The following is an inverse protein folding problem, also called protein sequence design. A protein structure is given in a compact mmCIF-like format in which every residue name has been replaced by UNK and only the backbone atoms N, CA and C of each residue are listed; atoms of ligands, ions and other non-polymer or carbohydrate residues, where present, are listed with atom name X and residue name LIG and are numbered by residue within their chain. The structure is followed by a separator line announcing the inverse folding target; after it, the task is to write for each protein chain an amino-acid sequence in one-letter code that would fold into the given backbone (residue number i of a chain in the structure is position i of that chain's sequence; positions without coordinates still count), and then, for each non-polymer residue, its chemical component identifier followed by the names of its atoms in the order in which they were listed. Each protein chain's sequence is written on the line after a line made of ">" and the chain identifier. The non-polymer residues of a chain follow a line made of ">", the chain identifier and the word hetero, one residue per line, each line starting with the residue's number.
data_IF_103913782246
#
_entry.id   IF_103913782246
#
_cell.length_a   1.000
_cell.length_b   1.000
_cell.length_c   1.000
_cell.angle_alpha   90.00
_cell.angle_beta   90.00
_cell.angle_gamma   90.00
#
_symmetry.space_group_name_H-M   'P 1'
#
loop_
_entity.id
_entity.type
_entity.pdbx_description
1 polymer ?
#
# COMPACT_ATOMS: atom_id res chain seq x y z
N UNK A 1 14.14 -17.18 -20.37
CA UNK A 1 13.11 -18.27 -19.78
C UNK A 1 14.36 -19.56 -18.86
N UNK A 2 15.08 -20.04 -20.03
CA UNK A 2 16.45 -20.65 -18.99
C UNK A 2 17.24 -20.55 -18.06
N UNK A 3 17.66 -19.10 -18.20
CA UNK A 3 17.92 -18.02 -17.10
C UNK A 3 16.86 -18.28 -15.90
N UNK A 4 15.84 -18.13 -16.09
CA UNK A 4 15.16 -17.90 -14.59
C UNK A 4 14.71 -18.97 -13.87
N UNK A 5 14.56 -20.00 -14.75
CA UNK A 5 13.98 -21.98 -14.14
C UNK A 5 15.75 -22.48 -14.02
N UNK A 6 16.79 -22.08 -14.14
CA UNK A 6 18.15 -22.69 -13.90
C UNK A 6 18.20 -21.74 -12.78
N UNK A 7 17.79 -20.67 -12.12
CA UNK A 7 18.06 -19.66 -10.91
C UNK A 7 16.89 -20.11 -9.88
N UNK A 8 15.56 -20.43 -10.59
CA UNK A 8 14.90 -21.56 -9.68
C UNK A 8 15.25 -22.46 -9.00
N UNK A 9 15.60 -23.21 -9.54
CA UNK A 9 16.40 -24.70 -9.06
C UNK A 9 17.66 -24.22 -8.52
N UNK A 10 18.34 -23.44 -8.54
CA UNK A 10 19.71 -22.94 -7.93
C UNK A 10 19.34 -22.10 -6.36
N UNK A 11 18.23 -21.37 -6.00
CA UNK A 11 17.22 -21.19 -5.46
C UNK A 11 16.76 -22.40 -4.47
N UNK A 12 16.40 -23.27 -4.80
CA UNK A 12 15.77 -24.45 -3.97
C UNK A 12 16.76 -25.60 -2.85
N UNK A 13 17.80 -25.61 -3.77
CA UNK A 13 19.36 -25.79 -3.57
C UNK A 13 19.81 -25.71 -2.50
N UNK A 14 19.91 -24.28 -2.50
CA UNK A 14 20.37 -22.93 -1.44
C UNK A 14 19.72 -23.09 -0.12
N UNK A 15 18.45 -23.80 -0.40
CA UNK A 15 17.33 -23.15 0.62
C UNK A 15 18.21 -24.61 1.92
N UNK A 16 18.24 -25.71 1.17
CA UNK A 16 18.78 -26.54 2.02
C UNK A 16 20.31 -26.85 2.57
N UNK A 17 21.49 -25.56 2.09
CA UNK A 17 22.63 -25.29 2.70
C UNK A 17 22.32 -24.03 3.80
N UNK A 18 22.89 -24.80 4.81
CA UNK A 18 23.40 -23.27 5.84
C UNK A 18 23.60 -22.27 5.61
N UNK A 19 24.20 -21.91 5.32
CA UNK A 19 25.25 -20.86 4.00
C UNK A 19 24.52 -20.58 3.15
N UNK A 20 23.52 -21.03 2.12
CA UNK A 20 23.24 -20.80 0.69
C UNK A 20 22.12 -19.54 1.42
N UNK A 21 21.73 -19.16 2.77
CA UNK A 21 20.72 -18.16 3.14
C UNK A 21 20.61 -16.92 2.35
N UNK A 22 21.79 -16.25 2.05
CA UNK A 22 21.54 -14.63 1.77
C UNK A 22 21.64 -14.68 0.46
N UNK A 23 22.75 -16.13 -0.55
CA UNK A 23 22.35 -15.79 -1.91
C UNK A 23 20.98 -16.20 -2.04
N UNK A 24 20.24 -17.24 -1.50
CA UNK A 24 18.84 -17.64 -2.13
C UNK A 24 17.79 -16.01 -2.05
N UNK A 25 18.23 -15.35 -1.05
CA UNK A 25 17.68 -13.82 -0.93
C UNK A 25 17.94 -13.06 -1.96
N UNK A 26 19.00 -13.32 -2.54
CA UNK A 26 19.58 -12.61 -3.80
C UNK A 26 18.82 -12.92 -5.42
N UNK A 27 19.34 -14.37 -5.50
CA UNK A 27 18.42 -14.95 -6.59
C UNK A 27 16.60 -14.61 -6.11
N UNK A 28 16.09 -14.67 -5.31
CA UNK A 28 14.90 -14.53 -4.86
C UNK A 28 14.54 -13.08 -5.22
N UNK A 29 15.26 -12.36 -4.76
CA UNK A 29 15.15 -10.63 -5.01
C UNK A 29 15.32 -10.39 -6.61
N UNK A 30 16.05 -10.84 -7.32
CA UNK A 30 16.46 -11.30 -8.77
C UNK A 30 15.59 -11.42 -9.65
N UNK A 31 15.08 -12.62 -9.15
CA UNK A 31 13.49 -13.45 -9.84
C UNK A 31 12.34 -12.41 -9.65
N UNK A 32 11.90 -12.09 -8.54
CA UNK A 32 10.62 -11.10 -8.26
C UNK A 32 11.32 -10.03 -8.75
N UNK A 33 12.27 -9.11 -9.34
CA UNK A 33 12.55 -7.83 -10.35
C UNK A 33 12.30 -8.53 -11.29
N UNK A 34 12.12 -9.27 -12.37
CA UNK A 34 12.33 -9.82 -13.92
C UNK A 34 11.02 -10.02 -13.68
N UNK A 35 10.26 -10.69 -12.81
CA UNK A 35 8.66 -11.11 -12.88
C UNK A 35 7.80 -9.50 -12.98
N UNK A 36 8.63 -8.40 -12.42
CA UNK A 36 7.97 -7.10 -12.05
C UNK A 36 8.11 -6.61 -13.67
N UNK A 37 8.97 -6.95 -14.38
CA UNK A 37 9.14 -6.03 -15.71
C UNK A 37 7.65 -5.98 -16.75
N UNK A 38 7.45 -4.92 -17.14
CA UNK A 38 6.50 -4.24 -18.09
C UNK A 38 6.09 -5.56 -18.86
N UNK A 39 6.93 -6.61 -19.96
CA UNK A 39 7.05 -7.25 -20.67
C UNK A 39 6.33 -8.32 -20.06
N UNK A 40 6.86 -8.82 -18.96
CA UNK A 40 6.53 -10.23 -18.05
C UNK A 40 5.49 -9.83 -16.91
N UNK A 41 5.14 -9.44 -16.16
CA UNK A 41 4.16 -9.28 -15.17
C UNK A 41 3.01 -9.74 -16.13
N UNK A 42 2.21 -9.64 -16.92
CA UNK A 42 1.08 -9.90 -17.31
C UNK A 42 1.11 -11.55 -17.75
N UNK A 43 2.48 -12.39 -18.31
CA UNK A 43 2.45 -13.49 -19.37
C UNK A 43 2.45 -14.03 -18.28
N UNK A 44 1.80 -15.59 -19.03
CA UNK A 44 1.43 -16.73 -18.51
C UNK A 44 2.74 -17.60 -17.88
N UNK A 45 4.28 -17.28 -18.50
CA UNK A 45 5.21 -18.02 -18.06
C UNK A 45 5.26 -17.59 -16.61
N UNK A 46 5.38 -16.31 -16.97
CA UNK A 46 5.82 -15.58 -15.39
C UNK A 46 4.47 -15.83 -14.01
N UNK A 47 3.46 -15.89 -14.41
CA UNK A 47 2.67 -16.41 -14.03
C UNK A 47 3.15 -17.78 -12.91
N UNK A 48 3.38 -18.57 -13.98
CA UNK A 48 3.85 -19.96 -13.52
C UNK A 48 5.14 -20.34 -12.79
N UNK A 49 6.07 -19.20 -12.77
CA UNK A 49 7.26 -19.21 -11.99
C UNK A 49 7.15 -18.31 -10.93
N UNK A 50 6.30 -17.59 -11.21
CA UNK A 50 5.54 -16.87 -9.75
C UNK A 50 5.08 -18.16 -8.99
N UNK A 51 4.26 -19.20 -8.87
CA UNK A 51 3.43 -20.04 -8.41
C UNK A 51 5.25 -21.05 -7.85
N UNK A 52 5.36 -21.36 -8.93
CA UNK A 52 7.18 -22.32 -8.18
C UNK A 52 7.92 -21.57 -7.19
N UNK A 53 7.85 -20.10 -7.38
CA UNK A 53 8.42 -19.57 -6.29
C UNK A 53 8.06 -19.30 -5.10
N UNK A 54 6.21 -19.24 -4.89
CA UNK A 54 5.61 -19.22 -3.87
C UNK A 54 6.31 -19.53 -2.60
N UNK A 55 5.76 -21.05 -2.67
CA UNK A 55 6.99 -22.25 -1.59
C UNK A 55 7.87 -21.48 -0.65
N UNK A 56 8.90 -21.72 -1.80
CA UNK A 56 10.17 -20.92 -1.25
C UNK A 56 10.42 -19.45 -0.38
N UNK A 57 9.90 -18.37 -1.33
CA UNK A 57 9.74 -16.92 -0.70
C UNK A 57 9.22 -17.49 0.79
N UNK A 58 7.82 -18.24 0.73
CA UNK A 58 7.36 -17.93 2.53
C UNK A 58 7.88 -19.10 3.01
N UNK A 59 8.75 -20.05 2.58
CA UNK A 59 9.50 -20.65 3.63
C UNK A 59 10.81 -19.37 4.24
N UNK A 60 11.33 -19.13 3.17
CA UNK A 60 12.51 -18.14 3.41
C UNK A 60 11.61 -16.83 4.41
N UNK A 61 10.68 -16.77 4.24
CA UNK A 61 10.11 -15.55 5.63
C UNK A 61 10.94 -15.72 6.71
N UNK A 62 11.34 -16.88 7.37
CA UNK A 62 12.02 -16.65 8.54
C UNK A 62 13.14 -16.29 8.84
N UNK A 63 13.61 -15.55 7.80
CA UNK A 63 14.90 -14.94 7.82
C UNK A 63 14.69 -13.26 8.61
N UNK A 64 14.22 -13.33 9.75
CA UNK A 64 14.29 -12.21 10.68
C UNK A 64 15.83 -11.70 11.34
N UNK A 65 15.74 -10.57 11.11
CA UNK A 65 16.86 -9.75 11.81
C UNK A 65 18.03 -9.19 11.61
N UNK A 66 18.85 -10.25 10.66
CA UNK A 66 20.52 -9.86 9.94
C UNK A 66 20.07 -9.31 8.85
N UNK A 67 20.04 -8.23 8.56
CA UNK A 67 20.46 -7.20 7.79
C UNK A 67 21.11 -7.53 6.04
N UNK A 68 20.49 -8.45 5.22
CA UNK A 68 20.84 -8.16 3.88
C UNK A 68 20.69 -6.89 3.24
N UNK A 69 21.15 -6.01 4.16
CA UNK A 69 21.33 -4.37 3.24
C UNK A 69 21.55 -4.75 1.68
N UNK A 70 20.46 -4.56 1.00
CA UNK A 70 20.85 -4.33 -0.29
C UNK A 70 19.94 -5.14 -1.52
N UNK A 71 19.18 -5.82 -1.26
CA UNK A 71 18.19 -6.52 -2.37
C UNK A 71 17.27 -5.92 -2.23
N UNK A 72 16.82 -5.61 -3.39
CA UNK A 72 15.38 -4.80 -3.80
C UNK A 72 13.75 -5.68 -2.73
N UNK A 73 13.66 -7.00 -2.67
CA UNK A 73 12.82 -7.53 -1.88
C UNK A 73 12.95 -7.39 -0.44
N UNK A 74 14.22 -6.91 -0.20
CA UNK A 74 14.47 -7.19 1.83
C UNK A 74 13.46 -5.62 2.30
N UNK A 75 13.28 -4.72 1.54
CA UNK A 75 12.16 -3.51 2.13
C UNK A 75 10.63 -4.78 2.28
N UNK A 76 10.32 -5.75 1.60
CA UNK A 76 9.26 -6.66 1.46
C UNK A 76 9.28 -7.56 3.14
N UNK A 77 10.47 -7.81 3.20
CA UNK A 77 10.50 -9.33 4.17
C UNK A 77 11.04 -8.38 5.64
N UNK A 78 11.38 -7.47 5.69
CA UNK A 78 11.00 -6.59 6.74
C UNK A 78 10.04 -6.33 7.35
N UNK A 79 9.20 -6.32 7.39
CA UNK A 79 7.86 -6.28 7.88
C UNK A 79 6.93 -7.34 7.90
N UNK A 80 7.37 -8.85 7.32
CA UNK A 80 6.61 -10.06 6.71
C UNK A 80 5.59 -10.67 7.81
N UNK A 81 6.51 -10.56 8.77
CA UNK A 81 5.85 -11.01 10.15
C UNK A 81 4.81 -10.18 10.64
N UNK A 82 5.20 -8.77 10.88
CA UNK A 82 4.51 -7.84 11.45
C UNK A 82 3.15 -7.74 11.07
N UNK A 83 3.31 -7.74 9.65
CA UNK A 83 1.81 -7.59 8.76
C UNK A 83 1.17 -8.78 8.24
N UNK A 84 1.73 -10.05 8.70
CA UNK A 84 1.33 -10.93 8.12
C UNK A 84 1.75 -11.18 7.05
N UNK A 85 2.29 -10.69 6.04
CA UNK A 85 2.65 -11.01 4.75
C UNK A 85 2.63 -12.12 4.38
N UNK A 86 2.38 -12.45 3.11
CA UNK A 86 2.49 -14.16 2.39
C UNK A 86 2.77 -13.70 0.63
N UNK A 87 3.45 -15.13 -0.05
CA UNK A 87 3.65 -14.28 -1.49
C UNK A 87 3.16 -13.23 -2.36
N UNK A 88 1.43 -13.43 -2.14
CA UNK A 88 0.43 -12.38 -2.62
C UNK A 88 0.81 -10.73 -2.41
N UNK A 89 0.74 -10.85 -1.51
CA UNK A 89 1.05 -9.08 -0.81
C UNK A 89 2.50 -8.65 -1.43
N UNK A 90 3.45 -9.69 -1.50
CA UNK A 90 4.78 -9.65 -2.07
C UNK A 90 4.62 -8.92 -3.66
N UNK A 91 3.78 -10.12 -3.97
CA UNK A 91 3.07 -9.63 -5.46
C UNK A 91 2.54 -8.54 -6.23
N UNK A 92 1.72 -7.90 -5.25
CA UNK A 92 1.69 -6.47 -5.02
C UNK A 92 2.61 -5.69 -5.08
N UNK A 93 3.46 -6.12 -4.14
CA UNK A 93 4.47 -4.85 -3.99
C UNK A 93 5.05 -4.96 -5.49
N UNK A 94 5.66 -5.94 -6.03
CA UNK A 94 6.39 -5.76 -6.80
C UNK A 94 5.84 -5.74 -8.25
N UNK A 95 4.24 -5.51 -8.63
CA UNK A 95 3.31 -5.78 -9.53
C UNK A 95 3.45 -6.55 -10.51
N UNK A 96 3.07 -7.79 -9.88
CA UNK A 96 3.47 -9.41 -11.15
C UNK A 96 1.87 -9.96 -11.18
N UNK A 97 1.35 -8.34 -12.13
CA UNK A 97 -0.09 -8.28 -12.02
C UNK A 97 -0.68 -9.25 -12.87
N UNK A 98 -0.11 -10.51 -13.87
CA UNK A 98 -0.73 -11.43 -13.85
C UNK A 98 -1.16 -12.61 -12.75
N UNK A 99 -0.18 -12.31 -11.37
CA UNK A 99 -0.33 -13.61 -11.06
C UNK A 99 -0.98 -12.76 -9.71
N UNK A 100 -1.10 -11.65 -9.24
CA UNK A 100 -2.18 -10.75 -8.46
C UNK A 100 -3.31 -11.01 -8.96
N UNK A 101 -3.70 -10.54 -10.50
CA UNK A 101 -5.37 -10.93 -11.08
C UNK A 101 -5.64 -12.74 -11.38
N UNK A 102 -4.62 -13.32 -11.16
CA UNK A 102 -5.37 -15.06 -10.85
C UNK A 102 -5.31 -15.64 -9.41
N UNK A 103 -4.18 -14.90 -8.61
CA UNK A 103 -4.98 -15.78 -7.50
C UNK A 103 -5.91 -14.66 -6.39
N UNK A 104 -5.35 -13.48 -6.94
CA UNK A 104 -6.27 -12.46 -5.73
C UNK A 104 -7.39 -12.88 -5.81
N UNK A 105 -8.46 -13.57 -4.83
CA UNK A 105 -9.72 -13.95 -4.36
C UNK A 105 -10.53 -13.35 -3.19
N UNK A 106 -11.77 -13.45 -3.02
CA UNK A 106 -12.42 -12.97 -2.11
C UNK A 106 -12.27 -13.54 -0.22
N UNK A 107 -11.83 -15.36 -0.96
CA UNK A 107 -11.27 -15.70 0.47
C UNK A 107 -9.81 -14.96 0.91
N UNK A 108 -8.79 -14.50 0.38
CA UNK A 108 -7.74 -14.21 0.20
C UNK A 108 -7.91 -12.97 1.04
N UNK A 109 -8.89 -11.55 0.61
CA UNK A 109 -9.10 -10.87 1.23
C UNK A 109 -9.53 -10.85 2.46
N UNK A 110 -10.44 -11.56 2.85
CA UNK A 110 -11.21 -11.45 4.13
C UNK A 110 -9.97 -12.66 5.18
N UNK A 111 -9.43 -13.72 4.80
CA UNK A 111 -8.74 -14.25 5.62
C UNK A 111 -7.11 -13.57 5.91
N UNK A 112 -6.95 -12.41 5.26
CA UNK A 112 -5.66 -11.92 5.13
C UNK A 112 -5.40 -11.02 7.13
N UNK A 113 -4.88 -11.60 7.98
CA UNK A 113 -4.76 -11.01 8.80
C UNK A 113 -3.01 -9.94 8.93
N UNK A 114 -3.27 -9.52 10.42
CA UNK A 114 -2.16 -8.33 9.87
C UNK A 114 -2.56 -6.71 8.88
N UNK A 115 -1.84 -6.94 7.94
CA UNK A 115 -1.83 -5.33 7.19
C UNK A 115 -2.85 -5.94 5.76
N UNK A 116 -4.27 -5.76 5.83
CA UNK A 116 -5.09 -5.67 5.07
C UNK A 116 -4.59 -5.47 3.48
N UNK A 117 -4.73 -6.67 2.45
CA UNK A 117 -4.55 -6.31 1.15
C UNK A 117 -4.94 -5.06 0.70
N UNK A 118 -6.09 -4.77 1.07
CA UNK A 118 -6.54 -3.05 0.49
C UNK A 118 -5.16 -2.71 0.84
N UNK A 119 -4.55 -2.31 1.62
CA UNK A 119 -3.47 -1.34 2.46
C UNK A 119 -2.76 -1.25 1.47
N UNK A 120 -1.98 -2.29 1.01
CA UNK A 120 -0.93 -2.82 0.29
C UNK A 120 -1.03 -2.17 -1.04
N UNK A 121 -1.71 -2.27 -1.81
CA UNK A 121 -2.64 -1.79 -3.31
C UNK A 121 -2.80 -0.99 -3.13
N UNK A 122 -2.98 -0.43 -1.74
CA UNK A 122 -2.84 1.61 -2.09
C UNK A 122 -1.85 2.20 -1.36
N UNK A 123 -0.95 1.62 -0.70
CA UNK A 123 0.03 2.19 -0.22
C UNK A 123 2.00 1.30 -0.79
N UNK A 124 2.27 0.91 -2.28
CA UNK A 124 2.74 0.44 -2.51
C UNK A 124 4.33 1.08 -1.70
N UNK A 125 4.89 -0.35 -1.51
CA UNK A 125 6.34 -0.20 -0.64
C UNK A 125 7.19 0.51 -1.45
N UNK A 126 7.41 0.34 -2.66
CA UNK A 126 8.33 0.92 -3.53
C UNK A 126 7.47 2.53 -3.74
N UNK A 127 6.81 3.52 -3.47
CA UNK A 127 6.35 4.26 -3.45
C UNK A 127 7.63 5.19 -2.69
N UNK A 128 7.08 6.84 -3.56
CA UNK A 128 8.49 7.51 -3.23
C UNK A 128 10.24 7.10 -3.35
N UNK A 129 10.10 5.79 -3.60
CA UNK A 129 11.36 5.65 -3.67
C UNK A 129 11.84 5.73 -4.79
N UNK A 130 12.69 6.87 -5.19
CA UNK A 130 13.15 7.12 -6.33
C UNK A 130 14.20 8.34 -6.25
N UNK A 131 15.29 7.99 -5.40
CA UNK A 131 16.46 7.98 -6.02
C UNK A 131 17.54 7.31 -7.18
N UNK A 132 16.69 8.13 -8.39
CA UNK A 132 18.06 7.81 -9.72
C UNK A 132 17.84 6.53 -9.98
N UNK A 133 17.84 5.23 -10.00
CA UNK A 133 18.19 4.10 -10.86
C UNK A 133 17.45 3.17 -11.25
N UNK A 134 16.66 2.47 -10.46
CA UNK A 134 15.92 1.29 -10.76
C UNK A 134 14.52 1.27 -10.24
N UNK A 135 13.53 1.09 -11.57
CA UNK A 135 11.83 0.90 -11.55
C UNK A 135 11.43 -0.23 -11.42
N UNK A 136 11.64 -0.71 -9.99
CA UNK A 136 11.25 -2.45 -9.88
C UNK A 136 9.84 -1.83 -8.99
N UNK A 137 8.64 -2.57 -9.41
CA UNK A 137 7.39 -3.08 -8.38
C UNK A 137 6.89 -1.84 -8.64
N UNK A 138 5.59 -1.47 -7.71
CA UNK A 138 4.57 -0.37 -7.85
C UNK A 138 5.03 0.69 -7.17
N UNK A 139 4.77 1.93 -7.58
CA UNK A 139 5.15 3.43 -7.02
C UNK A 139 4.06 3.73 -6.91
N UNK A 140 2.76 3.96 -7.36
CA UNK A 140 1.85 4.10 -7.45
C UNK A 140 0.70 3.35 -7.57
N UNK A 141 -0.49 2.97 -6.79
CA UNK A 141 -2.05 2.18 -6.93
C UNK A 141 -2.11 1.82 -8.11
N UNK A 142 -2.30 0.26 -8.37
CA UNK A 142 -2.69 -0.44 -9.36
C UNK A 142 -4.31 -0.86 -9.41
N UNK A 143 -4.84 0.38 -10.31
CA UNK A 143 -6.50 0.35 -9.75
C UNK A 143 -7.13 -0.25 -10.27
N UNK A 144 -6.98 -1.61 -11.55
CA UNK A 144 -7.29 -2.62 -11.90
C UNK A 144 -7.53 -3.39 -10.48
N UNK A 145 -6.27 -3.82 -10.28
CA UNK A 145 -6.62 -4.41 -8.76
C UNK A 145 -6.76 -4.02 -7.76
N UNK A 146 -7.01 -2.49 -7.41
CA UNK A 146 -7.79 -2.10 -6.54
C UNK A 146 -9.66 -2.19 -6.53
N UNK A 147 -10.11 -1.92 -8.37
CA UNK A 147 -11.65 -2.59 -8.19
C UNK A 147 -11.76 -3.72 -7.94
N UNK A 148 -10.68 -4.71 -8.29
CA UNK A 148 -11.24 -5.82 -8.10
C UNK A 148 -10.97 -6.16 -6.42
N UNK A 149 -10.42 -6.16 -5.95
CA UNK A 149 -10.12 -5.72 -4.55
C UNK A 149 -11.34 -5.41 -3.43
N UNK A 150 -11.81 -4.22 -4.23
CA UNK A 150 -12.95 -3.76 -3.58
C UNK A 150 -14.32 -4.43 -4.15
N UNK A 151 -14.62 -5.08 -5.23
CA UNK A 151 -15.36 -5.86 -5.62
C UNK A 151 -15.42 -7.19 -5.04
N UNK A 152 -14.43 -7.53 -4.08
CA UNK A 152 -14.53 -8.75 -3.66
C UNK A 152 -14.58 -8.49 -2.03
N UNK A 153 -15.29 -7.51 -1.75
CA UNK A 153 -15.80 -7.08 0.11
C UNK A 153 -14.44 -6.26 0.46
N UNK A 154 -13.16 -6.09 0.04
CA UNK A 154 -12.36 -5.11 0.56
C UNK A 154 -12.78 -3.89 1.33
N UNK A 155 -12.43 -4.19 2.99
CA UNK A 155 -13.01 -3.07 3.67
C UNK A 155 -12.16 -1.64 3.72
N UNK A 156 -12.39 -0.39 3.25
CA UNK A 156 -12.26 0.66 2.61
C UNK A 156 -11.64 1.27 4.39
N UNK A 157 -12.55 0.89 5.53
CA UNK A 157 -12.36 0.95 6.87
C UNK A 157 -11.67 0.38 7.87
N UNK A 158 -11.18 -0.78 7.41
CA UNK A 158 -10.30 -1.97 7.62
C UNK A 158 -9.30 -1.34 8.77
N UNK A 159 -8.79 -1.82 9.42
CA UNK A 159 -8.39 -1.58 10.60
C UNK A 159 -6.20 -1.86 10.87
N UNK A 160 -5.64 -1.36 10.49
CA UNK A 160 -4.54 -1.62 11.06
C UNK A 160 -3.78 -0.74 11.35
N UNK A 161 -2.87 -1.52 12.74
CA UNK A 161 -2.29 -0.24 13.64
C UNK A 161 -2.81 0.57 14.25
N UNK A 162 -4.07 0.29 14.53
CA UNK A 162 -5.01 1.41 15.16
C UNK A 162 -5.90 2.65 14.36
N UNK A 163 -5.15 2.23 12.97
CA UNK A 163 -5.98 3.20 12.43
C UNK A 163 -6.62 2.71 10.84
N UNK A 164 -7.53 3.47 10.48
CA UNK A 164 -8.04 2.70 8.99
C UNK A 164 -7.66 3.17 7.95
N UNK A 165 -7.89 2.05 6.93
CA UNK A 165 -6.80 2.02 5.76
C UNK A 165 -7.10 3.34 5.23
N UNK A 166 -8.27 3.77 4.95
CA UNK A 166 -8.88 4.88 4.54
C UNK A 166 -7.98 6.14 5.12
N UNK A 167 -7.49 6.33 6.17
CA UNK A 167 -6.86 7.46 6.31
C UNK A 167 -5.22 7.52 6.08
N UNK A 168 -5.32 6.33 6.69
CA UNK A 168 -3.65 6.08 6.10
C UNK A 168 -3.17 5.86 5.11
N UNK A 169 -4.53 5.82 4.22
CA UNK A 169 -3.74 6.41 2.75
C UNK A 169 -3.90 7.59 2.33
N UNK A 170 -5.22 8.25 2.73
CA UNK A 170 -5.26 9.88 1.94
C UNK A 170 -4.06 10.78 3.03
N UNK A 171 -3.43 9.98 3.87
CA UNK A 171 -2.28 10.00 4.77
C UNK A 171 -1.11 10.23 4.04
N UNK A 172 -1.06 8.81 3.12
CA UNK A 172 0.43 8.60 1.79
C UNK A 172 0.04 9.64 0.70
N UNK A 173 -1.23 10.03 0.38
CA UNK A 173 -1.50 10.68 -0.78
C UNK A 173 -0.86 12.56 -0.19
N UNK A 174 -0.95 12.84 1.11
CA UNK A 174 -0.52 14.21 0.96
C UNK A 174 0.95 14.39 1.29
N UNK A 175 1.24 13.29 1.93
CA UNK A 175 2.69 13.28 2.09
C UNK A 175 3.76 13.14 0.74
N UNK A 176 3.10 12.70 0.04
CA UNK A 176 3.54 12.33 -1.66
C UNK A 176 3.55 13.78 -2.29
N UNK A 177 2.32 14.13 -2.08
CA UNK A 177 2.26 15.52 -3.05
C UNK A 177 3.09 16.31 -2.28
N UNK A 178 3.20 16.70 -0.60
CA UNK A 178 4.17 17.48 -0.13
C UNK A 178 5.49 17.11 -0.68
N UNK A 179 5.93 15.67 -0.72
CA UNK A 179 7.43 15.66 -1.02
C UNK A 179 8.02 16.08 -2.27
N UNK A 180 6.69 16.59 -3.59
CA UNK A 180 6.93 16.29 -5.04
C UNK A 180 7.53 15.60 -5.98
N UNK A 181 8.04 14.30 -5.35
CA UNK A 181 8.38 13.29 -6.02
C UNK A 181 6.76 12.39 -7.10
N UNK A 182 7.25 12.37 -8.36
CA UNK A 182 6.19 12.00 -9.51
C UNK A 182 5.50 12.51 -9.20
N UNK A 183 4.81 13.68 -9.17
CA UNK A 183 3.64 14.48 -9.18
C UNK A 183 3.17 14.68 -11.07
N UNK A 184 3.37 13.66 -11.58
CA UNK A 184 3.24 13.71 -12.95
C UNK A 184 1.77 13.21 -13.43
N UNK A 185 0.63 14.22 -14.23
CA UNK A 185 -0.23 13.88 -14.82
C UNK A 185 -1.08 12.62 -14.56
N UNK A 186 0.01 11.84 -15.03
CA UNK A 186 -0.53 9.94 -14.97
C UNK A 186 -0.85 9.65 -13.54
N UNK A 187 0.04 10.02 -12.54
CA UNK A 187 0.29 9.14 -11.38
C UNK A 187 -0.94 10.25 -10.24
N UNK A 188 -0.92 11.52 -10.89
CA UNK A 188 -2.56 12.29 -10.04
C UNK A 188 -3.38 11.53 -10.63
N UNK A 189 -3.52 11.18 -11.61
CA UNK A 189 -4.89 10.62 -12.31
C UNK A 189 -5.36 9.26 -11.56
N UNK A 190 -3.92 8.63 -11.14
CA UNK A 190 -4.27 7.34 -10.88
C UNK A 190 -4.91 7.37 -9.37
N UNK A 191 -4.42 8.73 -8.48
CA UNK A 191 -4.90 8.40 -7.08
C UNK A 191 -6.02 9.34 -7.20
N UNK A 192 -6.49 10.30 -8.34
CA UNK A 192 -7.73 10.61 -8.06
C UNK A 192 -8.94 9.43 -7.97
N UNK A 193 -8.65 8.50 -9.12
CA UNK A 193 -8.72 7.36 -9.00
C UNK A 193 -9.64 6.52 -8.13
N UNK A 194 -8.38 6.02 -7.17
CA UNK A 194 -8.14 5.59 -6.21
C UNK A 194 -9.24 6.01 -5.02
N UNK A 195 -8.87 7.29 -4.61
CA UNK A 195 -9.44 8.24 -3.87
C UNK A 195 -11.31 8.49 -4.16
N UNK A 196 -11.92 8.32 -5.46
CA UNK A 196 -13.14 8.04 -5.76
C UNK A 196 -13.65 7.22 -5.27
N UNK A 197 -13.09 5.71 -6.06
CA UNK A 197 -13.18 4.46 -5.74
C UNK A 197 -13.38 4.09 -4.23
N UNK A 198 -12.14 4.45 -3.37
CA UNK A 198 -13.04 3.98 -2.11
C UNK A 198 -14.25 4.85 -1.41
N UNK A 199 -14.22 6.15 -1.53
CA UNK A 199 -15.07 6.71 -1.41
C UNK A 199 -16.56 6.10 -2.19
N UNK A 200 -16.37 5.67 -3.40
CA UNK A 200 -17.88 4.82 -3.94
C UNK A 200 -18.39 3.66 -3.04
N UNK A 201 -17.16 3.50 -2.39
CA UNK A 201 -16.77 1.47 -2.07
C UNK A 201 -17.53 1.54 -0.40
N UNK A 202 -17.97 3.29 0.64
CA UNK A 202 -18.22 3.69 1.52
C UNK A 202 -17.32 3.74 2.51
N UNK A 203 -15.74 4.23 2.28
CA UNK A 203 -14.72 4.98 2.37
C UNK A 203 -15.84 6.06 3.81
N UNK A 204 -14.74 5.95 4.77
CA UNK A 204 -16.12 7.09 5.96
C UNK A 204 -15.59 8.32 5.71
N UNK A 205 -16.63 9.61 6.28
CA UNK A 205 -16.54 10.45 5.65
C UNK A 205 -16.14 11.45 6.67
N UNK A 206 -16.32 10.82 7.86
CA UNK A 206 -15.39 11.61 9.03
C UNK A 206 -14.34 10.70 9.78
N UNK A 207 -13.28 11.34 9.92
CA UNK A 207 -12.22 10.93 10.69
C UNK A 207 -11.58 11.56 12.04
N UNK A 208 -11.31 11.03 12.69
CA UNK A 208 -10.67 10.92 14.08
C UNK A 208 -9.42 11.66 13.38
N UNK A 209 -9.40 13.37 14.24
CA UNK A 209 -8.29 14.09 14.08
C UNK A 209 -6.54 13.32 14.79
N UNK A 210 -6.92 12.30 15.68
CA UNK A 210 -5.53 11.42 16.74
C UNK A 210 -4.92 10.53 14.89
N UNK A 211 -5.70 10.15 14.33
CA UNK A 211 -4.99 9.19 13.30
C UNK A 211 -4.39 10.13 12.53
N UNK A 212 -4.13 11.26 12.04
CA UNK A 212 -3.20 11.66 11.47
C UNK A 212 -2.01 12.67 12.07
N UNK A 213 -1.99 12.21 12.95
CA UNK A 213 -0.72 12.47 14.43
C UNK A 213 0.42 11.54 13.81
N UNK A 214 1.85 11.95 13.81
CA UNK A 214 3.03 11.48 13.87
C UNK A 214 2.74 10.29 14.11
N UNK A 215 2.53 9.66 15.52
CA UNK A 215 2.62 8.81 16.51
C UNK A 215 1.88 7.51 15.79
N UNK A 216 0.81 8.03 15.27
CA UNK A 216 -0.28 6.95 15.04
C UNK A 216 0.10 6.51 13.60
N UNK A 217 0.72 6.83 12.75
CA UNK A 217 1.25 6.19 11.52
C UNK A 217 2.59 6.06 11.49
N UNK A 218 3.19 4.85 12.31
CA UNK A 218 4.58 4.76 12.31
C UNK A 218 4.94 4.55 11.06
N UNK A 219 5.90 5.44 10.54
CA UNK A 219 6.93 5.55 9.40
C UNK A 219 7.92 4.78 9.20
N UNK A 220 8.34 3.89 10.07
CA UNK A 220 9.92 3.58 10.15
C UNK A 220 10.29 2.25 9.64
N UNK A 221 8.96 1.83 8.80
CA UNK A 221 9.07 0.35 8.00
C UNK A 221 9.41 0.99 6.13
N UNK A 222 8.57 2.24 6.08
CA UNK A 222 8.48 2.83 4.49
C UNK A 222 9.68 3.40 4.00
N UNK A 223 10.87 3.50 4.79
CA UNK A 223 11.78 4.24 4.40
C UNK A 223 13.25 3.49 5.21
N UNK A 224 13.37 2.31 4.87
CA UNK A 224 14.46 1.29 5.74
C UNK A 224 15.57 1.53 4.77
N UNK A 225 15.49 2.17 3.33
CA UNK A 225 16.69 2.90 3.05
C UNK A 225 17.45 3.60 2.20
N UNK A 226 17.12 4.57 3.09
CA UNK A 226 17.96 5.84 3.29
C UNK A 226 18.67 5.72 4.61
N UNK A 227 20.52 6.07 4.78
CA UNK A 227 20.83 5.99 5.98
C UNK A 227 20.72 7.28 6.64
N UNK A 228 19.34 7.86 7.30
CA UNK A 228 19.20 8.62 7.59
C UNK A 228 18.33 8.58 8.33
N UNK A 229 17.41 7.85 9.37
CA UNK A 229 16.74 7.64 10.28
C UNK A 229 17.07 8.06 11.95
N UNK A 230 17.20 9.04 12.15
CA UNK A 230 17.61 9.81 13.31
C UNK A 230 16.46 11.14 13.74
N UNK A 231 15.32 9.80 14.43
CA UNK A 231 14.78 10.93 15.13
C UNK A 231 13.35 12.19 14.59
N UNK A 232 13.39 11.69 13.17
CA UNK A 232 12.06 12.52 12.58
C UNK A 232 10.95 12.23 13.33
N UNK A 233 10.58 13.30 13.93
CA UNK A 233 8.88 12.88 13.55
C UNK A 233 8.17 13.61 12.53
N UNK A 234 7.16 12.62 11.89
CA UNK A 234 6.46 12.92 10.87
C UNK A 234 6.32 14.46 10.68
N UNK A 235 6.28 15.18 9.67
CA UNK A 235 6.00 17.19 9.65
C UNK A 235 3.93 16.52 9.88
N UNK A 236 3.34 17.37 10.46
CA UNK A 236 1.82 17.64 10.21
C UNK A 236 1.58 18.24 8.65
N UNK A 237 1.71 17.16 7.66
CA UNK A 237 1.02 18.16 6.45
C UNK A 237 -0.33 18.41 6.15
N UNK A 238 -1.30 18.34 7.62
CA UNK A 238 -2.10 18.54 7.41
C UNK A 238 -2.10 20.46 8.35
N UNK A 239 -3.23 21.69 7.23
CA UNK A 239 -3.12 22.36 7.49
C UNK A 239 -3.72 22.56 9.31
N UNK A 240 -2.53 23.62 9.93
CA UNK A 240 -3.26 23.34 11.92
C UNK A 240 -4.68 24.05 12.02
N UNK A 241 -4.94 24.90 11.14
CA UNK A 241 -6.53 25.45 11.34
C UNK A 241 -7.36 24.79 10.17
N UNK A 242 -7.79 23.34 9.98
CA UNK A 242 -8.34 23.09 9.55
C UNK A 242 -9.78 23.06 10.58
N UNK A 243 -11.21 22.83 10.29
CA UNK A 243 -12.40 23.17 11.20
C UNK A 243 -12.48 21.03 11.51
N UNK A 244 -12.31 21.69 12.97
CA UNK A 244 -13.06 20.01 13.59
C UNK A 244 -14.53 20.42 13.90
N UNK A 245 -14.55 19.05 14.25
CA UNK A 245 -16.06 18.52 14.43
C UNK A 245 -16.14 17.58 15.31
N UNK A 246 -16.74 17.67 16.72
CA UNK A 246 -17.10 17.18 17.86
C UNK A 246 -18.24 16.51 17.47
N UNK A 247 -18.03 14.71 17.25
CA UNK A 247 -19.34 13.55 17.05
C UNK A 247 -20.15 13.68 18.11
N UNK A 248 -21.31 13.69 18.20
CA UNK A 248 -21.88 13.83 19.29
C UNK A 248 -22.54 12.50 19.49
N UNK A 249 -22.21 11.54 20.65
CA UNK A 249 -22.92 10.32 20.52
C UNK A 249 -21.88 9.16 20.87
N UNK A 250 -20.26 9.33 20.23
CA UNK A 250 -19.67 8.51 20.52
C UNK A 250 -19.34 8.64 22.02
N UNK A 251 -18.89 7.50 22.52
CA UNK A 251 -18.24 6.74 23.71
C UNK A 251 -16.81 7.40 24.33
N UNK A 252 -16.48 8.16 23.53
CA UNK A 252 -15.49 9.33 23.55
C UNK A 252 -15.46 10.63 22.99
N UNK A 253 -15.79 11.19 22.96
CA UNK A 253 -15.80 12.68 22.09
C UNK A 253 -14.45 13.24 21.69
N UNK A 254 -13.89 12.49 20.86
CA UNK A 254 -12.55 13.05 19.83
C UNK A 254 -12.81 13.88 18.63
N UNK A 255 -11.91 15.18 18.45
CA UNK A 255 -12.11 16.11 17.73
C UNK A 255 -11.53 15.05 16.29
N UNK A 256 -12.83 15.00 15.62
CA UNK A 256 -13.05 14.17 14.09
C UNK A 256 -12.54 15.58 12.82
N UNK A 257 -12.30 15.11 11.74
CA UNK A 257 -12.18 16.22 10.51
C UNK A 257 -13.65 15.73 9.78
N UNK A 258 -14.01 16.18 8.94
CA UNK A 258 -14.66 15.88 7.32
C UNK A 258 -13.56 15.46 6.34
N UNK A 259 -14.07 14.43 5.55
CA UNK A 259 -13.18 14.46 4.47
C UNK A 259 -13.25 15.12 3.59
N UNK A 260 -14.72 15.40 3.57
CA UNK A 260 -14.27 16.86 2.17
C UNK A 260 -13.34 17.81 2.51
N UNK A 261 -13.04 17.92 3.64
CA UNK A 261 -12.44 19.27 3.74
C UNK A 261 -11.02 18.91 4.10
N UNK A 262 -10.80 17.54 4.23
CA UNK A 262 -9.15 16.87 3.95
C UNK A 262 -8.97 17.05 2.41
N UNK A 263 -10.00 16.69 1.52
CA UNK A 263 -9.49 16.59 -0.30
C UNK A 263 -9.84 18.38 -0.31
N UNK A 264 -10.21 19.06 -0.01
CA UNK A 264 -10.21 20.00 -0.28
C UNK A 264 -8.74 20.83 -0.06
N UNK A 265 -8.25 20.71 0.52
CA UNK A 265 -6.43 20.67 0.98
C UNK A 265 -5.57 20.11 -0.09
N UNK A 266 -6.40 19.12 -0.99
CA UNK A 266 -5.81 18.74 -2.09
C UNK A 266 -6.03 19.66 -3.41
N UNK A 267 -7.23 20.35 -3.38
CA UNK A 267 -7.25 21.37 -4.55
C UNK A 267 -5.55 22.13 -5.41
N UNK A 268 -4.79 22.46 -4.50
CA UNK A 268 -3.79 23.04 -5.43
C UNK A 268 -2.91 22.01 -5.75
N UNK A 269 -2.84 20.45 -5.67
CA UNK A 269 -2.44 19.65 -6.43
C UNK A 269 -2.94 19.05 -7.57
N UNK A 270 -4.28 18.37 -7.18
CA UNK A 270 -5.21 17.75 -8.19
C UNK A 270 -6.03 19.01 -9.28
N UNK A 271 -6.02 20.41 -8.59
CA UNK A 271 -6.43 21.25 -9.65
C UNK A 271 -8.34 20.87 -9.33
N UNK A 272 -9.05 21.44 -10.29
CA UNK A 272 -10.47 21.75 -9.87
C UNK A 272 -11.14 20.22 -10.19
N UNK A 273 -10.48 19.04 -10.71
CA UNK A 273 -11.26 17.90 -10.30
C UNK A 273 -11.70 17.32 -9.21
N UNK A 274 -10.63 17.54 -8.31
CA UNK A 274 -10.89 17.27 -6.94
C UNK A 274 -12.39 17.65 -6.39
N UNK A 275 -12.82 19.09 -6.55
CA UNK A 275 -14.00 19.51 -6.22
C UNK A 275 -15.43 18.57 -6.47
N UNK A 276 -14.98 17.75 -7.53
CA UNK A 276 -16.25 16.58 -7.65
C UNK A 276 -16.21 15.42 -6.37
N UNK A 277 -15.21 14.62 -5.69
CA UNK A 277 -15.05 14.34 -4.68
C UNK A 277 -15.43 15.33 -3.32
N UNK A 278 -15.04 16.45 -3.38
CA UNK A 278 -15.54 17.30 -2.54
C UNK A 278 -16.91 17.39 -2.39
N UNK A 279 -17.51 17.72 -3.41
CA UNK A 279 -19.04 17.82 -3.27
C UNK A 279 -19.81 16.63 -3.01
N UNK A 280 -19.20 15.32 -3.70
CA UNK A 280 -20.08 13.96 -3.95
C UNK A 280 -19.90 13.08 -1.83
N UNK A 281 -18.69 13.54 -1.65
CA UNK A 281 -18.75 13.58 0.22
C UNK A 281 -19.63 14.36 1.07
N UNK A 282 -19.82 15.75 0.43
CA UNK A 282 -20.67 16.62 1.29
C UNK A 282 -21.87 16.33 1.43
N UNK A 283 -22.53 15.42 -0.22
CA UNK A 283 -23.72 15.26 -0.39
C UNK A 283 -24.07 13.75 0.56
N UNK A 284 -22.86 13.31 0.58
CA UNK A 284 -23.54 11.85 1.23
C UNK A 284 -23.25 11.72 2.61
N UNK A 285 -22.81 12.96 3.41
CA UNK A 285 -22.81 13.03 4.82
C UNK A 285 -23.76 14.07 4.76
N UNK A 286 -25.53 14.72 4.27
CA UNK A 286 -25.90 15.16 3.95
C UNK A 286 -27.39 14.35 3.93
N UNK A 287 -27.20 13.63 3.24
CA UNK A 287 -27.60 11.98 3.10
C UNK A 287 -27.72 11.54 4.09
N UNK A 288 -26.62 10.99 5.06
CA UNK A 288 -26.55 10.30 6.29
C UNK A 288 -27.38 10.55 7.35
N UNK A 289 -27.06 12.21 7.57
CA UNK A 289 -27.68 12.60 8.25
C UNK A 289 -29.36 13.06 8.59
N UNK A 290 -29.63 13.05 7.15
CA UNK A 290 -31.28 13.18 6.80
C UNK A 290 -32.04 11.64 7.37
N UNK A 291 -31.21 10.57 6.92
CA UNK A 291 -31.75 8.94 7.28
C UNK A 291 -31.54 8.87 9.27
N UNK A 292 -31.14 9.53 9.34
CA UNK A 292 -30.32 9.15 11.25
C UNK A 292 -31.75 10.13 11.73
N UNK A 293 -32.36 11.47 11.66
CA UNK A 293 -33.05 11.75 11.84
C UNK A 293 -34.81 11.11 11.88
N UNK A 294 -34.92 10.43 10.64
CA UNK A 294 -36.18 9.67 10.59
C UNK A 294 -36.54 8.64 11.39
#
# INVERSE_FOLDING_TARGET
>A
MLLVGARTSQLQALQEVQFGRSIALGIASYIASVLSVAEWKEAPVAIQIACLLQPTIEACSSFDKQGSAGWYISPVLTSWYKEKSNFLTLAIDFDMRGYCMKYLTKHQIRSKKGRPILDYILRPRFAGRCSSSVKIGNSVPNIDLLQRALDFGADPNAFYDGVSIWARFLFSVTQWLHEGLHTSFVNKRIYYMALKMMIDKGAALVLPCSWFSSKSLDHSNYQRYGHLNRGYEAPNFWPKSMPTIHVAGSSLPQPSYFVSDLLATLITHFGPDINDLVTLTKTQIDQSRNISSS
#
